data_IF_710727766689
#
_entry.id   IF_710727766689
#
_cell.length_a   1.000
_cell.length_b   1.000
_cell.length_c   1.000
_cell.angle_alpha   90.00
_cell.angle_beta   90.00
_cell.angle_gamma   90.00
#
_symmetry.space_group_name_H-M   'P 1'
#
loop_
_entity.id
_entity.type
_entity.pdbx_description
1 polymer ?
#
# COMPACT_ATOMS: atom_id res chain seq x y z
N UNK A 1 -40.03 -3.51 -28.72
CA UNK A 1 -39.56 -2.52 -27.96
C UNK A 1 -38.49 -3.07 -27.07
N UNK A 2 -36.87 -3.18 -27.36
CA UNK A 2 -36.04 -3.56 -26.68
C UNK A 2 -35.55 -2.53 -25.76
N UNK A 3 -35.50 -3.75 -24.83
CA UNK A 3 -34.81 -3.03 -23.16
C UNK A 3 -32.96 -3.39 -23.50
N UNK A 4 -31.98 -2.40 -24.58
CA UNK A 4 -31.16 -2.05 -24.57
C UNK A 4 -30.65 -0.76 -23.89
N UNK A 5 -30.82 -0.66 -22.32
CA UNK A 5 -30.34 0.47 -21.73
C UNK A 5 -29.15 0.18 -20.46
N UNK A 6 -29.29 -1.17 -20.12
CA UNK A 6 -28.64 -1.23 -18.57
C UNK A 6 -27.15 -1.75 -19.09
N UNK A 7 -26.96 -2.16 -20.09
CA UNK A 7 -25.73 -2.73 -20.26
C UNK A 7 -24.29 -1.18 -20.65
N UNK A 8 -24.69 -0.45 -20.96
CA UNK A 8 -24.02 0.53 -21.28
C UNK A 8 -23.66 1.76 -19.79
N UNK A 9 -24.53 1.18 -19.00
CA UNK A 9 -24.19 1.94 -18.18
C UNK A 9 -22.90 0.91 -17.04
N UNK A 10 -22.78 -0.27 -17.10
CA UNK A 10 -22.14 -1.29 -16.29
C UNK A 10 -20.90 -1.04 -16.88
N UNK A 11 -20.51 -0.86 -18.31
CA UNK A 11 -19.01 -0.56 -18.80
C UNK A 11 -18.37 0.51 -17.92
N UNK A 12 -19.24 1.52 -17.68
CA UNK A 12 -19.61 3.17 -17.44
C UNK A 12 -18.81 3.31 -15.92
N UNK A 13 -19.17 2.32 -14.73
CA UNK A 13 -18.55 3.01 -13.72
C UNK A 13 -17.11 1.70 -13.87
N UNK A 14 -16.82 0.79 -14.33
CA UNK A 14 -15.72 0.71 -14.74
C UNK A 14 -14.39 1.27 -15.57
N UNK A 15 -15.06 1.53 -16.42
CA UNK A 15 -14.40 2.79 -17.53
C UNK A 15 -14.04 3.85 -16.80
N UNK A 16 -15.25 4.69 -16.00
CA UNK A 16 -14.28 5.78 -15.08
C UNK A 16 -13.39 5.57 -14.47
N UNK A 17 -13.08 4.32 -14.11
CA UNK A 17 -11.90 4.29 -13.34
C UNK A 17 -10.25 4.76 -14.21
N UNK A 18 -10.30 5.04 -15.47
CA UNK A 18 -9.61 5.68 -16.38
C UNK A 18 -9.13 6.90 -16.49
N UNK A 19 -9.79 7.75 -15.92
CA UNK A 19 -9.52 9.48 -15.88
C UNK A 19 -8.30 9.20 -14.90
N UNK A 20 -7.27 8.22 -14.65
CA UNK A 20 -6.04 8.36 -13.84
C UNK A 20 -5.33 9.41 -15.02
N UNK A 21 -4.08 9.59 -13.74
CA UNK A 21 -3.17 10.23 -14.26
C UNK A 21 -2.14 9.68 -15.42
N UNK A 22 -2.64 10.18 -16.48
CA UNK A 22 -1.73 9.37 -17.41
C UNK A 22 -0.46 9.72 -17.52
N UNK A 23 0.42 9.72 -16.28
CA UNK A 23 1.65 9.78 -16.46
C UNK A 23 2.54 8.78 -17.06
N UNK A 24 2.93 8.72 -18.15
CA UNK A 24 4.06 7.62 -18.23
C UNK A 24 5.16 7.30 -17.15
N UNK A 25 5.26 6.09 -16.64
CA UNK A 25 6.23 5.44 -16.05
C UNK A 25 7.48 5.94 -16.29
N UNK A 26 8.06 5.92 -15.25
CA UNK A 26 9.63 6.45 -15.32
C UNK A 26 10.39 5.10 -16.20
N UNK A 27 10.98 5.76 -16.97
CA UNK A 27 11.84 4.72 -17.15
C UNK A 27 13.33 4.01 -16.56
N UNK A 28 13.09 2.87 -17.03
CA UNK A 28 14.12 1.77 -16.14
C UNK A 28 15.12 1.77 -16.40
N UNK A 29 15.94 2.78 -16.44
CA UNK A 29 17.44 3.32 -16.61
C UNK A 29 17.98 4.18 -14.99
N UNK A 30 19.17 3.61 -15.22
CA UNK A 30 19.87 4.10 -13.82
C UNK A 30 20.16 5.63 -14.35
N UNK A 31 20.79 6.62 -13.14
CA UNK A 31 20.89 7.88 -13.53
C UNK A 31 21.96 8.78 -14.53
N UNK A 32 22.72 7.41 -14.33
CA UNK A 32 23.66 7.56 -15.00
C UNK A 32 24.48 7.63 -16.17
N UNK A 33 23.18 6.50 -16.62
CA UNK A 33 22.62 7.04 -18.35
C UNK A 33 21.67 7.74 -18.64
N UNK A 34 21.52 8.32 -18.08
CA UNK A 34 20.79 9.57 -18.15
C UNK A 34 20.88 11.19 -18.45
N UNK A 35 21.75 11.45 -19.56
CA UNK A 35 22.32 12.64 -20.26
C UNK A 35 21.25 13.76 -20.86
N UNK A 36 22.02 14.90 -21.23
CA UNK A 36 21.49 16.40 -21.84
C UNK A 36 20.82 15.52 -22.94
N UNK A 37 21.50 15.03 -23.75
CA UNK A 37 21.36 14.23 -24.92
C UNK A 37 20.37 13.23 -24.97
N UNK A 38 19.72 12.90 -23.67
CA UNK A 38 18.89 11.61 -23.65
C UNK A 38 19.13 10.72 -22.99
N UNK A 39 18.68 9.28 -22.90
CA UNK A 39 18.82 8.40 -22.21
C UNK A 39 19.53 7.36 -23.43
N UNK A 40 20.56 6.39 -22.70
CA UNK A 40 21.01 4.90 -23.23
C UNK A 40 20.31 4.37 -22.65
N UNK A 41 20.12 3.18 -23.35
CA UNK A 41 19.77 1.39 -22.72
C UNK A 41 20.34 1.32 -21.53
N UNK A 42 19.80 0.83 -20.69
CA UNK A 42 20.06 0.30 -19.23
C UNK A 42 20.62 -1.69 -19.98
N UNK A 43 21.95 -1.67 -19.55
CA UNK A 43 22.95 -3.00 -20.00
C UNK A 43 21.84 -4.25 -19.45
N UNK A 44 21.63 -4.57 -20.46
CA UNK A 44 20.94 -6.26 -19.76
C UNK A 44 21.44 -6.76 -18.51
N UNK A 45 22.28 -6.72 -17.66
CA UNK A 45 23.34 -7.41 -16.92
C UNK A 45 22.98 -6.95 -15.85
N UNK A 46 22.38 -5.29 -15.84
CA UNK A 46 22.34 -4.27 -14.45
C UNK A 46 20.82 -4.43 -14.08
N UNK A 47 20.60 -4.21 -13.13
CA UNK A 47 19.49 -4.05 -12.69
C UNK A 47 19.23 -2.87 -12.43
N UNK A 48 18.13 -1.55 -12.87
CA UNK A 48 18.62 -0.38 -12.10
C UNK A 48 17.78 -0.24 -10.61
N UNK A 49 18.10 0.35 -9.64
CA UNK A 49 17.44 0.90 -8.40
C UNK A 49 15.87 1.25 -8.67
N UNK A 50 15.33 1.97 -10.08
CA UNK A 50 14.37 2.64 -10.28
C UNK A 50 13.79 1.91 -10.80
N UNK A 51 14.25 0.30 -11.06
CA UNK A 51 13.00 -0.87 -10.87
C UNK A 51 12.29 -0.99 -9.67
N UNK A 52 12.53 -1.10 -8.79
CA UNK A 52 12.07 -1.37 -7.41
C UNK A 52 11.11 -0.31 -7.35
N UNK A 53 11.20 1.25 -7.55
CA UNK A 53 10.04 2.20 -7.98
C UNK A 53 9.30 1.88 -8.43
N UNK A 54 9.37 1.88 -10.19
CA UNK A 54 8.26 1.44 -10.88
C UNK A 54 7.60 0.35 -10.42
N UNK A 55 7.81 -0.70 -9.72
CA UNK A 55 7.02 -1.64 -9.76
C UNK A 55 6.30 -1.55 -8.45
N UNK A 56 6.74 -0.84 -7.79
CA UNK A 56 5.96 0.25 -6.05
C UNK A 56 4.78 0.69 -6.98
N UNK A 57 4.95 1.69 -7.37
CA UNK A 57 4.11 2.43 -8.74
C UNK A 57 3.27 1.57 -9.10
N UNK A 58 3.26 0.26 -10.06
CA UNK A 58 2.23 -0.38 -10.97
C UNK A 58 1.52 -0.93 -9.39
N UNK A 59 1.96 -1.44 -8.38
CA UNK A 59 0.89 -2.28 -7.24
C UNK A 59 0.29 -1.10 -6.97
N UNK A 60 0.94 0.26 -6.67
CA UNK A 60 -0.13 1.43 -6.21
C UNK A 60 -0.92 1.88 -6.66
N UNK A 61 -0.96 1.89 -8.18
CA UNK A 61 -2.35 1.93 -9.04
C UNK A 61 -3.31 0.83 -9.22
N UNK A 62 -3.08 -0.53 -8.86
CA UNK A 62 -3.66 -1.47 -8.56
C UNK A 62 -4.87 -1.12 -6.96
N UNK A 63 -3.74 -1.05 -6.48
CA UNK A 63 -4.35 -0.73 -4.47
C UNK A 63 -5.46 0.33 -5.12
N UNK A 64 -4.87 1.63 -5.85
CA UNK A 64 -5.87 2.49 -5.71
C UNK A 64 -7.13 2.84 -6.57
N UNK A 65 -6.90 1.63 -7.39
CA UNK A 65 -8.50 1.26 -8.08
C UNK A 65 -9.46 0.39 -7.48
N UNK A 66 -8.71 -0.32 -6.65
CA UNK A 66 -9.00 -1.27 -5.70
C UNK A 66 -9.73 -0.55 -4.46
N UNK A 67 -9.30 0.78 -4.11
CA UNK A 67 -9.66 1.57 -3.13
C UNK A 67 -10.71 1.78 -2.92
N UNK A 68 -10.57 2.89 -4.44
CA UNK A 68 -11.63 3.55 -4.90
C UNK A 68 -12.92 2.86 -5.46
N UNK A 69 -13.29 1.45 -5.79
CA UNK A 69 -13.87 0.75 -6.02
C UNK A 69 -14.54 0.09 -4.45
N UNK A 70 -13.87 -0.30 -3.82
CA UNK A 70 -14.77 -0.79 -2.05
C UNK A 70 -14.98 0.79 -1.79
N UNK A 71 -15.04 1.98 -1.50
CA UNK A 71 -15.25 3.26 -1.09
C UNK A 71 -16.44 3.58 -2.00
N UNK A 72 -16.76 3.39 -3.15
CA UNK A 72 -17.83 3.46 -4.03
C UNK A 72 -18.67 2.49 -3.64
N UNK A 73 -18.76 0.90 -3.51
CA UNK A 73 -19.35 -0.14 -3.05
C UNK A 73 -19.92 0.35 -1.35
N UNK A 74 -18.89 0.98 -0.18
CA UNK A 74 -19.26 0.92 1.04
C UNK A 74 -20.57 1.93 1.13
N UNK A 75 -19.98 3.00 0.09
CA UNK A 75 -21.22 4.39 -0.01
C UNK A 75 -22.39 4.05 -0.78
N UNK A 76 -22.57 3.38 -1.40
CA UNK A 76 -23.60 3.12 -2.52
C UNK A 76 -24.43 2.08 -1.21
N UNK A 77 -23.57 1.25 -0.37
CA UNK A 77 -24.46 0.50 0.59
C UNK A 77 -24.97 1.28 1.81
N UNK A 78 -24.03 2.11 2.03
CA UNK A 78 -24.41 3.21 3.42
C UNK A 78 -25.99 4.07 3.17
N UNK A 79 -25.66 4.52 1.42
CA UNK A 79 -26.82 5.43 1.37
C UNK A 79 -28.11 4.67 0.88
N UNK A 80 -28.17 3.57 0.73
CA UNK A 80 -29.55 2.69 0.62
C UNK A 80 -29.82 2.16 2.10
N UNK A 81 -29.00 1.99 2.90
CA UNK A 81 -29.69 1.65 4.36
C UNK A 81 -30.85 2.68 4.87
N UNK A 82 -30.71 3.61 4.04
CA UNK A 82 -31.86 5.18 4.85
C UNK A 82 -32.77 4.78 4.15
N UNK A 83 -33.51 3.79 3.18
CA UNK A 83 -34.54 3.40 2.40
C UNK A 83 -34.90 2.07 3.06
N UNK A 84 -35.60 1.60 3.70
CA UNK A 84 -36.45 0.49 3.89
C UNK A 84 -36.68 -0.36 3.15
N UNK A 85 -35.16 -1.55 2.29
CA UNK A 85 -35.15 -2.33 1.32
C UNK A 85 -34.08 -3.40 1.79
N UNK A 86 -34.46 -4.62 1.99
CA UNK A 86 -34.12 -5.71 2.01
C UNK A 86 -32.87 -5.60 1.70
N UNK A 87 -31.07 -5.67 2.35
CA UNK A 87 -29.78 -5.58 1.85
C UNK A 87 -29.11 -6.69 1.35
N UNK A 88 -29.99 -7.20 0.94
CA UNK A 88 -29.24 -8.61 -0.08
C UNK A 88 -30.00 -8.17 -1.32
N UNK A 89 -30.72 -7.17 -2.00
CA UNK A 89 -30.88 -7.14 -3.31
C UNK A 89 -30.34 -6.19 -4.09
N UNK A 90 -29.46 -5.70 -3.33
CA UNK A 90 -28.43 -4.03 -3.90
C UNK A 90 -26.97 -4.06 -3.58
N UNK A 91 -26.69 -5.44 -4.13
CA UNK A 91 -25.42 -5.53 -4.76
C UNK A 91 -25.67 -4.17 -5.88
N UNK A 92 -24.33 -3.66 -6.03
CA UNK A 92 -24.91 -2.58 -7.61
C UNK A 92 -25.36 -3.57 -8.58
N UNK A 93 -26.08 -2.87 -9.56
CA UNK A 93 -26.43 -3.51 -10.91
C UNK A 93 -25.04 -4.09 -11.54
N UNK A 94 -24.01 -3.99 -10.71
CA UNK A 94 -23.12 -5.05 -11.42
C UNK A 94 -23.10 -6.03 -11.37
N UNK A 95 -23.18 -7.21 -12.67
CA UNK A 95 -23.62 -8.26 -12.67
C UNK A 95 -21.99 -8.87 -12.17
N UNK A 96 -22.65 -10.14 -10.71
CA UNK A 96 -21.76 -11.12 -10.53
C UNK A 96 -20.62 -11.28 -10.93
N UNK A 97 -20.75 -11.60 -12.14
CA UNK A 97 -19.32 -12.11 -13.17
C UNK A 97 -18.70 -11.41 -13.15
N UNK A 98 -19.18 -10.02 -13.25
CA UNK A 98 -17.93 -9.07 -13.33
C UNK A 98 -16.98 -8.73 -12.52
N UNK A 99 -17.89 -8.87 -10.62
CA UNK A 99 -17.20 -9.00 -9.60
C UNK A 99 -15.84 -9.98 -9.57
N UNK A 100 -16.24 -11.03 -10.00
CA UNK A 100 -15.44 -12.67 -9.78
C UNK A 100 -14.53 -11.83 -10.63
N UNK A 101 -14.65 -11.55 -11.73
CA UNK A 101 -13.73 -10.93 -13.26
C UNK A 101 -12.78 -10.19 -12.59
N UNK A 102 -13.31 -9.24 -12.04
CA UNK A 102 -12.17 -8.20 -11.41
C UNK A 102 -11.08 -8.23 -10.34
N UNK A 103 -11.97 -9.44 -9.57
CA UNK A 103 -11.08 -9.86 -8.67
C UNK A 103 -9.89 -11.12 -9.13
N UNK A 104 -10.42 -12.00 -9.91
CA UNK A 104 -9.32 -13.00 -10.29
C UNK A 104 -8.32 -11.87 -11.21
N UNK A 105 -8.65 -11.03 -12.40
CA UNK A 105 -8.16 -10.24 -13.06
C UNK A 105 -6.82 -9.08 -12.17
N UNK A 106 -7.26 -8.58 -10.98
CA UNK A 106 -6.30 -7.77 -10.11
C UNK A 106 -5.35 -9.04 -9.47
N UNK A 107 -6.04 -10.17 -8.65
CA UNK A 107 -4.84 -11.22 -8.44
C UNK A 107 -3.91 -11.18 -9.38
N UNK A 108 -4.65 -12.03 -10.56
CA UNK A 108 -3.40 -11.84 -11.79
C UNK A 108 -2.63 -10.99 -11.76
N UNK A 109 -2.75 -9.44 -11.75
CA UNK A 109 -1.77 -8.57 -11.95
C UNK A 109 -0.89 -8.62 -11.33
N UNK A 110 -1.12 -8.48 -9.59
CA UNK A 110 -0.92 -8.72 -8.56
C UNK A 110 0.41 -9.56 -8.59
N UNK A 111 0.10 -10.52 -8.99
CA UNK A 111 1.18 -11.76 -8.69
C UNK A 111 2.02 -11.93 -10.08
N UNK A 112 1.82 -11.03 -11.25
CA UNK A 112 2.75 -11.01 -12.64
C UNK A 112 3.78 -9.63 -12.10
N UNK A 113 3.31 -9.04 -11.08
CA UNK A 113 4.62 -7.62 -10.71
C UNK A 113 5.34 -8.50 -9.86
N UNK A 114 5.09 -9.31 -8.59
CA UNK A 114 5.95 -10.14 -8.01
C UNK A 114 6.64 -11.35 -8.84
N UNK A 115 5.66 -12.37 -10.00
CA UNK A 115 6.81 -13.08 -10.46
C UNK A 115 7.87 -11.92 -11.28
N UNK A 116 7.08 -11.80 -12.29
CA UNK A 116 7.96 -10.22 -13.14
C UNK A 116 9.07 -9.87 -12.34
N UNK A 117 9.71 -9.87 -10.91
CA UNK A 117 10.29 -9.16 -9.86
C UNK A 117 12.31 -9.75 -10.18
N UNK A 118 13.27 -9.29 -11.09
CA UNK A 118 14.48 -8.87 -11.44
C UNK A 118 15.28 -9.72 -9.85
N UNK A 119 16.09 -10.20 -10.27
CA UNK A 119 16.94 -11.01 -8.94
C UNK A 119 17.02 -10.17 -7.70
N UNK A 120 17.87 -8.81 -7.90
CA UNK A 120 18.08 -8.51 -6.85
C UNK A 120 16.63 -7.95 -6.27
N UNK A 121 15.33 -7.39 -6.84
CA UNK A 121 14.33 -7.27 -6.29
C UNK A 121 13.43 -9.05 -5.76
N UNK A 122 13.81 -9.65 -5.90
CA UNK A 122 13.31 -10.99 -5.83
C UNK A 122 12.81 -10.65 -4.12
N UNK A 123 11.78 -11.25 -3.86
CA UNK A 123 11.53 -10.78 -2.07
C UNK A 123 11.06 -12.21 -1.54
N UNK A 124 11.62 -13.70 -2.27
CA UNK A 124 11.14 -14.56 -1.31
C UNK A 124 12.51 -15.57 -1.54
N UNK A 125 13.70 -15.62 -2.08
CA UNK A 125 15.20 -16.15 -2.02
C UNK A 125 16.47 -15.48 -1.78
N UNK A 126 16.67 -14.09 -0.89
CA UNK A 126 17.46 -14.31 -0.27
C UNK A 126 18.06 -14.20 0.92
N UNK A 127 18.44 -15.33 1.23
CA UNK A 127 19.72 -15.68 2.35
C UNK A 127 20.64 -14.14 2.31
N UNK A 128 20.24 -13.57 3.36
CA UNK A 128 20.52 -12.15 3.25
C UNK A 128 22.81 -12.64 3.81
N UNK A 129 23.31 -12.06 2.91
CA UNK A 129 24.77 -12.35 3.14
C UNK A 129 25.25 -11.16 4.13
N UNK A 130 25.21 -11.64 5.22
CA UNK A 130 25.62 -10.51 6.66
C UNK A 130 26.99 -9.71 6.35
N UNK A 131 27.41 -10.05 5.32
CA UNK A 131 28.60 -8.90 4.89
C UNK A 131 28.14 -7.84 3.88
N UNK A 132 26.81 -7.61 3.21
CA UNK A 132 26.33 -6.06 2.51
C UNK A 132 26.46 -5.04 3.08
N UNK A 133 27.45 -4.30 3.55
CA UNK A 133 27.62 -2.89 4.08
C UNK A 133 27.72 -2.04 2.75
N UNK A 134 27.16 -2.66 1.56
CA UNK A 134 26.77 -1.83 0.16
C UNK A 134 25.53 -1.06 0.12
N UNK A 135 25.87 0.52 -0.38
CA UNK A 135 24.67 1.38 -0.13
C UNK A 135 23.50 0.67 -1.13
N UNK A 136 23.88 -0.12 -2.10
CA UNK A 136 23.25 -0.05 -3.21
C UNK A 136 22.24 -1.80 -2.49
N UNK A 137 22.64 -2.68 -2.65
CA UNK A 137 21.87 -3.45 -1.74
C UNK A 137 21.20 -2.92 -0.48
N UNK A 138 21.41 -1.77 -0.12
CA UNK A 138 20.58 -1.39 0.82
C UNK A 138 19.13 -1.14 0.54
N UNK A 139 19.10 -0.23 -0.94
CA UNK A 139 18.38 0.43 -1.94
C UNK A 139 17.60 -0.81 -2.47
N UNK A 140 18.08 -1.43 -2.71
CA UNK A 140 17.32 -3.13 -3.12
C UNK A 140 16.43 -3.46 -1.59
N UNK A 141 17.11 -3.93 -0.93
CA UNK A 141 16.52 -4.17 0.06
C UNK A 141 14.83 -3.37 1.19
N UNK A 142 15.34 -2.09 1.08
CA UNK A 142 14.35 -0.91 1.21
C UNK A 142 13.16 -0.96 -0.39
N UNK A 143 13.79 -1.69 -0.90
CA UNK A 143 12.76 -1.55 -2.22
C UNK A 143 11.61 -3.03 -2.44
N UNK A 144 12.67 -4.17 -2.03
CA UNK A 144 11.88 -5.26 -1.92
C UNK A 144 10.58 -5.09 -0.94
N UNK A 145 10.78 -4.35 0.46
CA UNK A 145 9.70 -4.00 1.69
C UNK A 145 9.09 -3.87 1.07
N UNK A 146 9.21 -2.47 0.09
CA UNK A 146 7.72 -1.83 -0.09
C UNK A 146 7.36 -2.67 -0.93
N UNK A 147 7.67 -3.14 -1.58
CA UNK A 147 6.75 -4.24 -3.02
C UNK A 147 6.19 -5.55 -2.16
N UNK A 148 6.65 -5.80 -1.02
CA UNK A 148 6.38 -6.55 0.14
C UNK A 148 4.31 -5.99 0.51
N UNK A 149 5.16 -4.91 1.23
CA UNK A 149 4.25 -4.35 1.92
C UNK A 149 2.77 -3.97 1.09
N UNK A 150 3.12 -3.50 0.22
CA UNK A 150 1.99 -2.89 -0.92
C UNK A 150 1.68 -3.46 -1.40
N UNK A 151 2.04 -4.94 -1.65
CA UNK A 151 1.50 -5.92 -2.36
C UNK A 151 0.66 -6.86 -1.32
N UNK A 152 0.94 -6.89 -0.37
CA UNK A 152 0.01 -7.17 0.97
C UNK A 152 -0.96 -6.18 1.29
N UNK A 153 -0.92 -4.96 1.27
CA UNK A 153 -2.07 -4.09 1.22
C UNK A 153 -3.17 -4.20 -0.10
N UNK A 154 -2.66 -4.29 -1.21
CA UNK A 154 -3.54 -4.62 -2.09
C UNK A 154 -4.00 -5.82 -2.40
N UNK A 155 -3.79 -6.65 -1.82
CA UNK A 155 -4.72 -8.28 -1.10
C UNK A 155 -5.46 -8.22 -0.36
N UNK A 156 -5.40 -7.26 0.35
CA UNK A 156 -6.23 -6.64 1.99
C UNK A 156 -7.53 -5.89 1.46
N UNK A 157 -7.18 -5.01 0.18
CA UNK A 157 -7.84 -4.07 0.28
C UNK A 157 -9.17 -5.03 -0.87
N UNK A 158 -8.48 -5.94 -1.49
CA UNK A 158 -9.05 -6.69 -2.69
C UNK A 158 -9.95 -8.17 -1.84
N UNK A 159 -9.49 -8.38 -0.58
CA UNK A 159 -10.33 -8.93 0.04
C UNK A 159 -11.30 -8.64 0.72
N UNK A 160 -11.13 -7.01 1.52
CA UNK A 160 -12.31 -6.30 1.46
C UNK A 160 -13.39 -6.06 0.50
N UNK A 161 -13.06 -5.83 -0.43
CA UNK A 161 -13.36 -5.69 -1.82
C UNK A 161 -14.75 -7.10 -2.31
N UNK A 162 -13.63 -8.27 -1.88
CA UNK A 162 -14.83 -9.60 -2.65
C UNK A 162 -15.98 -9.90 -1.23
N UNK A 163 -15.07 -9.67 0.09
CA UNK A 163 -16.23 -10.12 1.13
C UNK A 163 -17.40 -9.25 1.12
N UNK A 164 -17.18 -7.47 0.68
CA UNK A 164 -18.54 -6.47 0.71
C UNK A 164 -19.11 -6.44 -0.14
N UNK A 165 -18.96 -7.27 -1.08
CA UNK A 165 -19.48 -7.86 -2.65
C UNK A 165 -20.21 -8.80 -2.64
N UNK A 166 -19.97 -10.17 -1.19
CA UNK A 166 -20.66 -11.37 -1.13
C UNK A 166 -19.91 -12.44 -2.07
N UNK A 167 -19.14 -11.93 -2.30
CA UNK A 167 -17.62 -13.05 -3.12
C UNK A 167 -17.30 -13.75 -2.02
N UNK A 168 -17.19 -14.40 -0.81
CA UNK A 168 -16.99 -14.92 -0.12
C UNK A 168 -15.61 -16.35 -0.22
N UNK A 169 -15.50 -16.61 -1.20
CA UNK A 169 -14.98 -17.79 -1.53
C UNK A 169 -13.40 -16.73 -1.76
N UNK A 170 -12.89 -15.68 -1.88
CA UNK A 170 -11.70 -15.44 -2.01
C UNK A 170 -10.88 -15.17 -1.13
N UNK A 171 -10.03 -16.43 -0.13
CA UNK A 171 -9.25 -16.45 1.05
C UNK A 171 -7.94 -15.41 0.52
N UNK A 172 -7.55 -15.34 1.50
CA UNK A 172 -6.11 -14.64 1.41
C UNK A 172 -5.09 -15.14 1.39
N UNK A 173 -4.03 -15.00 0.63
CA UNK A 173 -3.30 -15.95 0.51
C UNK A 173 -1.82 -16.11 1.57
N UNK A 174 -1.27 -17.34 1.74
CA UNK A 174 0.04 -17.39 2.70
C UNK A 174 0.77 -16.03 2.38
N UNK A 175 1.24 -15.44 1.52
CA UNK A 175 1.83 -14.73 1.25
C UNK A 175 1.80 -13.60 2.38
N UNK A 176 0.21 -12.84 2.42
CA UNK A 176 -0.42 -12.05 2.38
C UNK A 176 -0.55 -11.93 4.24
N UNK A 177 -0.85 -13.32 4.59
CA UNK A 177 -0.95 -13.82 6.26
C UNK A 177 0.37 -13.77 6.49
N UNK A 178 1.36 -13.81 5.65
CA UNK A 178 2.64 -14.31 6.52
C UNK A 178 3.46 -12.59 6.51
N UNK A 179 2.80 -12.16 5.50
CA UNK A 179 3.84 -10.46 5.38
C UNK A 179 4.38 -9.81 6.58
N UNK A 180 3.84 -10.11 7.94
CA UNK A 180 4.65 -9.41 9.18
C UNK A 180 5.75 -9.89 9.46
N UNK A 181 5.69 -11.64 9.21
CA UNK A 181 6.92 -12.67 10.01
C UNK A 181 8.21 -12.22 8.58
N UNK A 182 7.47 -11.58 7.53
CA UNK A 182 8.53 -11.46 6.53
C UNK A 182 9.68 -10.47 6.68
N UNK A 183 8.71 -9.39 7.39
CA UNK A 183 8.62 -8.09 7.31
C UNK A 183 9.97 -8.14 9.07
N UNK A 184 9.79 -9.14 9.76
CA UNK A 184 10.24 -9.77 10.81
C UNK A 184 11.82 -9.86 10.31
N UNK A 185 12.22 -10.30 9.33
CA UNK A 185 13.49 -11.14 8.54
C UNK A 185 14.29 -9.81 7.92
N UNK A 186 13.32 -8.52 7.86
CA UNK A 186 13.88 -7.82 7.24
C UNK A 186 14.73 -6.20 8.32
N UNK A 187 16.02 -6.41 7.94
CA UNK A 187 16.76 -4.95 8.91
C UNK A 187 15.80 -3.95 9.42
N UNK A 188 16.04 -3.41 10.84
CA UNK A 188 15.19 -2.44 10.98
C UNK A 188 15.74 -0.83 10.42
N UNK A 189 17.04 -1.10 9.94
CA UNK A 189 17.65 -0.07 8.83
C UNK A 189 16.80 0.45 7.70
N UNK A 190 16.68 -0.82 6.85
CA UNK A 190 15.79 -1.02 5.77
C UNK A 190 14.37 0.13 5.63
N UNK A 191 14.10 -0.58 7.18
CA UNK A 191 12.75 -0.22 7.12
C UNK A 191 12.44 1.20 7.95
N UNK A 192 13.04 1.76 8.46
CA UNK A 192 13.23 2.84 9.10
C UNK A 192 13.97 4.17 7.73
N UNK A 193 14.40 3.77 7.03
CA UNK A 193 14.86 4.41 5.60
C UNK A 193 13.70 4.41 4.56
N UNK A 194 12.50 4.11 4.98
CA UNK A 194 11.35 4.07 4.21
C UNK A 194 10.17 5.10 4.74
N UNK A 195 10.71 5.59 5.94
CA UNK A 195 10.33 6.72 7.09
C UNK A 195 8.91 6.40 7.48
N UNK A 196 7.93 7.51 8.03
CA UNK A 196 6.49 7.64 8.06
C UNK A 196 6.00 6.24 7.45
N UNK A 197 5.77 6.42 6.07
CA UNK A 197 4.58 6.07 5.52
C UNK A 197 4.87 3.88 5.62
N UNK A 198 5.83 3.37 5.56
CA UNK A 198 6.29 2.63 6.06
C UNK A 198 5.59 1.83 7.30
N UNK A 199 5.80 3.06 8.31
CA UNK A 199 5.46 2.32 9.93
C UNK A 199 3.27 2.26 9.74
N UNK A 200 2.76 3.53 9.14
CA UNK A 200 1.66 3.38 9.08
C UNK A 200 1.04 1.80 7.91
N UNK A 201 1.91 1.91 6.68
CA UNK A 201 1.83 0.07 6.20
C UNK A 201 1.54 -0.69 6.83
N UNK A 202 2.36 -0.96 7.99
CA UNK A 202 2.86 -2.19 8.73
C UNK A 202 1.69 -2.17 9.65
N UNK A 203 1.61 -0.87 10.38
CA UNK A 203 0.27 -0.72 11.87
C UNK A 203 -0.85 -0.99 11.33
N UNK A 204 -1.35 -1.02 9.96
CA UNK A 204 -2.24 -1.04 9.07
C UNK A 204 -2.33 -2.49 8.78
N UNK A 205 -1.50 -3.50 8.47
CA UNK A 205 -1.56 -4.60 8.18
C UNK A 205 -2.14 -5.45 9.57
N UNK A 206 -0.60 -5.34 10.26
CA UNK A 206 -1.13 -5.82 11.84
C UNK A 206 -2.42 -5.61 12.57
N UNK A 207 -3.00 -3.92 12.30
CA UNK A 207 -4.30 -4.28 13.02
C UNK A 207 -5.57 -4.88 11.82
N UNK A 208 -5.29 -5.28 10.57
CA UNK A 208 -6.35 -5.70 10.09
C UNK A 208 -6.00 -6.99 10.36
N UNK A 209 -4.81 -7.93 10.42
CA UNK A 209 -4.83 -9.18 10.98
C UNK A 209 -5.29 -9.01 12.26
N UNK A 210 -5.02 -8.36 13.39
CA UNK A 210 -5.77 -8.48 14.29
C UNK A 210 -7.24 -8.45 14.84
N UNK A 211 -7.59 -7.08 13.93
CA UNK A 211 -9.21 -7.57 13.79
C UNK A 211 -9.92 -8.86 13.06
N UNK A 212 -8.85 -9.19 12.06
CA UNK A 212 -9.76 -10.30 11.60
C UNK A 212 -9.84 -11.77 12.39
N UNK A 213 -8.55 -12.09 13.18
CA UNK A 213 -8.47 -13.29 13.91
C UNK A 213 -9.27 -12.71 15.76
N UNK A 214 -9.79 -11.29 15.90
CA UNK A 214 -10.83 -10.95 16.95
C UNK A 214 -12.26 -11.07 16.98
N UNK A 215 -12.13 -11.70 15.52
CA UNK A 215 -13.92 -11.07 14.72
C UNK A 215 -14.02 -10.05 15.02
N UNK A 216 -13.30 -8.44 15.31
CA UNK A 216 -13.73 -7.18 15.37
C UNK A 216 -13.13 -6.60 13.98
N UNK A 217 -14.13 -5.58 13.38
CA UNK A 217 -14.29 -4.95 12.31
C UNK A 217 -13.23 -4.37 12.34
N UNK A 218 -12.58 -5.25 10.95
CA UNK A 218 -10.65 -4.32 10.57
C UNK A 218 -10.43 -2.93 10.93
N UNK A 219 -11.30 -1.96 9.78
CA UNK A 219 -11.59 -0.97 10.03
C UNK A 219 -11.70 -0.20 11.62
N UNK A 220 -12.36 -0.97 12.34
CA UNK A 220 -12.55 0.02 13.88
C UNK A 220 -11.28 0.02 14.69
N UNK A 221 -10.46 -1.53 14.66
CA UNK A 221 -8.81 -1.84 15.18
C UNK A 221 -8.16 -1.26 14.36
N UNK A 222 -8.13 -0.77 12.72
CA UNK A 222 -6.97 0.07 12.11
C UNK A 222 -7.39 1.75 12.63
N UNK A 223 -8.33 1.76 12.65
CA UNK A 223 -8.87 3.83 13.13
C UNK A 223 -7.43 3.65 14.69
N UNK A 224 -7.95 2.47 15.55
CA UNK A 224 -7.37 2.90 16.98
C UNK A 224 -6.08 2.34 17.24
N UNK A 225 -5.10 1.83 16.70
CA UNK A 225 -3.99 1.44 16.26
C UNK A 225 -3.44 2.69 15.45
N UNK A 226 -4.33 3.60 14.57
CA UNK A 226 -3.50 5.05 14.04
C UNK A 226 -3.68 6.02 14.69
N UNK A 227 -4.77 6.17 15.74
CA UNK A 227 -5.16 7.56 16.32
C UNK A 227 -3.27 6.74 17.42
N UNK A 228 -3.49 5.96 18.22
CA UNK A 228 -2.08 5.16 18.87
C UNK A 228 -0.86 6.01 18.33
N UNK A 229 -0.38 5.64 16.92
CA UNK A 229 0.97 5.75 16.44
C UNK A 229 0.68 7.64 16.44
N UNK A 230 -0.54 8.24 15.83
CA UNK A 230 -0.17 9.54 15.43
C UNK A 230 -0.02 10.61 16.77
N UNK A 231 -0.58 9.99 17.86
CA UNK A 231 -0.66 10.25 19.53
C UNK A 231 1.18 10.26 19.91
N UNK A 232 1.95 8.89 19.02
CA UNK A 232 3.42 8.90 19.61
C UNK A 232 4.14 10.12 18.14
N UNK A 233 3.94 10.37 17.57
CA UNK A 233 4.68 11.53 16.73
C UNK A 233 4.82 13.09 17.25
N UNK A 234 4.19 13.13 18.19
CA UNK A 234 4.39 14.45 18.99
C UNK A 234 5.24 14.67 19.18
N UNK A 235 6.43 15.00 18.61
CA UNK A 235 7.44 15.60 19.06
C UNK A 235 7.06 17.21 20.17
N UNK A 236 7.58 17.04 21.70
CA UNK A 236 8.04 18.05 22.17
C UNK A 236 8.38 19.50 21.42
N UNK A 237 7.89 20.61 21.25
CA UNK A 237 8.11 21.67 20.45
C UNK A 237 9.62 22.14 21.44
N UNK A 238 10.72 22.52 20.93
CA UNK A 238 11.88 23.26 21.54
C UNK A 238 11.61 24.19 21.95
N UNK A 239 10.62 24.73 22.91
CA UNK A 239 10.05 26.03 23.61
C UNK A 239 10.08 25.63 24.78
N UNK A 240 10.24 25.54 25.78
CA UNK A 240 10.17 26.02 27.24
C UNK A 240 11.54 26.02 28.09
N UNK A 241 12.62 25.65 27.67
CA UNK A 241 13.85 25.06 28.59
C UNK A 241 15.28 26.26 28.22
N UNK A 242 14.13 27.89 27.66
CA UNK A 242 15.01 29.17 27.57
C UNK A 242 14.55 29.99 28.36
N UNK A 243 14.04 29.76 29.71
CA UNK A 243 13.31 30.62 30.37
C UNK A 243 13.99 30.83 31.63
N UNK A 244 14.26 29.42 32.14
CA UNK A 244 14.32 29.48 33.89
C UNK A 244 16.30 28.83 33.63
N UNK A 245 16.66 30.18 33.70
CA UNK A 245 18.10 30.04 33.66
C UNK A 245 19.37 31.46 33.40
N UNK A 246 18.38 32.76 33.33
CA UNK A 246 18.82 33.89 33.16
C UNK A 246 18.22 34.91 34.25
N UNK A 247 17.83 34.38 35.22
CA UNK A 247 17.38 35.50 36.27
C UNK A 247 17.91 34.92 37.48
N UNK A 248 19.27 34.49 37.84
CA UNK A 248 19.39 34.26 38.74
C UNK A 248 20.90 33.61 39.11
N UNK A 249 21.78 34.78 38.25
CA UNK A 249 23.38 35.39 38.38
C UNK A 249 23.41 36.43 38.33
N UNK A 250 22.10 37.16 38.91
CA UNK A 250 22.78 38.78 39.34
C UNK A 250 22.72 38.99 40.43
N UNK A 251 23.32 38.50 41.30
CA UNK A 251 23.76 38.79 42.85
C UNK A 251 24.58 38.01 43.88
N UNK A 252 26.03 37.80 43.72
CA UNK A 252 26.88 37.85 44.67
C UNK A 252 28.59 38.49 44.34
N UNK A 253 28.46 39.90 44.88
CA UNK A 253 29.88 40.18 45.64
C UNK A 253 30.72 40.21 44.62
N UNK A 254 31.41 41.64 44.22
CA UNK A 254 32.24 42.83 44.84
C UNK A 254 33.04 42.08 46.11
N UNK A 255 34.77 41.91 45.79
CA UNK A 255 35.63 41.36 46.33
C UNK A 255 37.30 41.55 45.65
#
# INVERSE_FOLDING_TARGET
>A
MEFCGARDEEAGLLANLDDEISASEPLEVDDDLITNAGSFPQPSELVPIIAGFVRVTRIFKILSRTIQLLRRVKTTAAATSVRTVEPRSLALDLDPTSFSSYVSTTLGQLDTELVGLPSPLRVMNTEVDEDTSQPVQHAFETCKANILVTQALARYELYQFASTTGNDDYILDDLTQSVLSRLDMTSGDYLTANGSSMRHKVVFIAAFLLGRESGTDPDVVCREALSIVSSQDVHPTPTSFAKRGLADMRDIELG
#
